data_IF_575563103800
#
_entry.id   IF_575563103800
#
_cell.length_a   1.000
_cell.length_b   1.000
_cell.length_c   1.000
_cell.angle_alpha   90.00
_cell.angle_beta   90.00
_cell.angle_gamma   90.00
#
_symmetry.space_group_name_H-M   'P 1'
#
loop_
_entity.id
_entity.type
_entity.pdbx_description
1 polymer ?
#
# COMPACT_ATOMS: atom_id res chain seq x y z
N UNK A 1 -8.95 19.88 -1.35
CA UNK A 1 -7.47 20.61 -0.92
C UNK A 1 -6.68 19.93 -1.85
N UNK A 2 -5.98 20.18 -2.44
CA UNK A 2 -4.75 19.68 -3.06
C UNK A 2 -3.68 20.22 -2.29
N UNK A 3 -2.98 18.93 -1.76
CA UNK A 3 -1.86 19.43 -1.32
C UNK A 3 -0.62 19.44 -2.38
N UNK A 4 0.27 20.60 -2.48
CA UNK A 4 0.81 20.54 -3.59
C UNK A 4 3.38 20.57 -2.93
N UNK A 5 2.91 20.64 -1.74
CA UNK A 5 4.28 20.72 -0.82
C UNK A 5 4.65 19.77 0.23
N UNK A 6 5.00 18.96 0.32
CA UNK A 6 5.86 18.04 1.21
C UNK A 6 5.07 18.20 2.52
N UNK A 7 5.23 19.81 3.05
CA UNK A 7 5.31 19.84 4.46
C UNK A 7 3.57 20.15 5.00
N UNK A 8 2.65 20.40 3.74
CA UNK A 8 1.34 20.67 3.24
C UNK A 8 0.62 19.74 4.72
N UNK A 9 0.55 18.58 4.76
CA UNK A 9 0.18 17.23 5.42
C UNK A 9 0.36 17.49 7.01
N UNK A 10 2.19 17.85 7.42
CA UNK A 10 2.14 18.32 8.57
C UNK A 10 1.52 19.35 8.91
N UNK A 11 1.16 20.31 8.41
CA UNK A 11 0.35 21.59 8.74
C UNK A 11 -1.09 21.20 8.87
N UNK A 12 -1.51 20.24 7.95
CA UNK A 12 -3.19 20.11 8.22
C UNK A 12 -3.54 19.58 9.04
N UNK A 13 -1.93 17.91 9.71
CA UNK A 13 -2.00 17.61 10.72
C UNK A 13 -2.17 18.18 12.03
N UNK A 14 -1.75 19.37 12.05
CA UNK A 14 -1.72 20.24 13.35
C UNK A 14 -2.84 21.32 13.51
N UNK A 15 -2.73 22.08 12.24
CA UNK A 15 -3.85 22.60 12.25
C UNK A 15 -5.53 22.12 12.33
N UNK A 16 -5.90 20.59 12.54
CA UNK A 16 -6.81 19.73 12.36
C UNK A 16 -8.10 20.37 11.80
N UNK A 17 -8.84 21.55 11.86
CA UNK A 17 -10.38 22.28 11.55
C UNK A 17 -9.47 23.41 10.49
N UNK A 18 -10.75 24.19 10.02
CA UNK A 18 -10.56 25.15 9.53
C UNK A 18 -12.25 25.24 9.34
N UNK A 19 -12.72 26.88 9.92
CA UNK A 19 -14.13 27.53 10.09
C UNK A 19 -14.73 26.31 10.84
N UNK A 20 -14.46 25.82 11.45
CA UNK A 20 -15.60 24.82 12.35
C UNK A 20 -15.20 22.87 11.37
N UNK A 21 -14.88 22.98 10.80
CA UNK A 21 -14.78 21.91 9.52
C UNK A 21 -13.51 20.96 10.03
N UNK A 22 -13.50 19.37 10.26
CA UNK A 22 -12.14 19.00 10.27
C UNK A 22 -11.83 18.47 8.99
N UNK A 23 -10.38 18.27 9.16
CA UNK A 23 -9.85 17.87 7.85
C UNK A 23 -9.86 16.15 7.99
N UNK A 24 -10.06 15.69 6.60
CA UNK A 24 -10.35 14.01 6.28
C UNK A 24 -9.02 13.55 5.82
N UNK A 25 -8.41 12.74 5.75
CA UNK A 25 -7.34 11.98 4.85
C UNK A 25 -8.02 11.01 3.84
N UNK A 26 -8.27 11.37 2.81
CA UNK A 26 -8.90 10.91 1.68
C UNK A 26 -8.18 9.02 1.33
N UNK A 27 -7.05 9.15 1.59
CA UNK A 27 -6.02 8.11 1.31
C UNK A 27 -6.56 7.24 2.87
N UNK A 28 -6.39 7.39 3.97
CA UNK A 28 -6.75 6.54 5.09
C UNK A 28 -7.77 6.67 5.94
N UNK A 29 -8.94 7.19 5.77
CA UNK A 29 -9.90 7.71 6.07
C UNK A 29 -11.17 7.38 5.42
N UNK A 30 -12.65 6.42 6.04
CA UNK A 30 -13.41 6.36 5.72
C UNK A 30 -14.29 7.60 5.55
N UNK A 31 -14.47 7.83 3.72
CA UNK A 31 -15.63 9.49 4.12
C UNK A 31 -17.09 8.96 3.60
N UNK A 32 -17.28 7.79 4.26
CA UNK A 32 -18.86 7.11 4.32
C UNK A 32 -19.51 7.58 2.89
N UNK A 33 -19.04 6.88 1.81
CA UNK A 33 -19.74 6.62 0.59
C UNK A 33 -20.26 5.86 0.02
N UNK A 34 -19.54 4.43 1.08
CA UNK A 34 -20.39 3.39 0.94
C UNK A 34 -21.24 2.82 1.98
N UNK A 35 -22.07 1.89 1.85
CA UNK A 35 -23.13 1.35 2.66
C UNK A 35 -22.81 0.61 3.34
N UNK A 36 -23.22 0.07 4.84
CA UNK A 36 -22.57 -0.82 5.79
C UNK A 36 -22.70 -2.30 4.99
N UNK A 37 -23.91 -2.29 4.21
CA UNK A 37 -23.63 -3.54 3.42
C UNK A 37 -22.77 -4.02 2.67
N UNK A 38 -22.10 -2.63 1.91
CA UNK A 38 -20.60 -3.16 0.69
C UNK A 38 -19.75 -3.11 1.76
N UNK A 39 -19.67 -2.44 3.00
CA UNK A 39 -18.42 -2.46 4.16
C UNK A 39 -18.41 -3.48 4.62
N UNK A 40 -19.34 -4.40 5.10
CA UNK A 40 -19.57 -5.92 5.31
C UNK A 40 -19.42 -6.94 4.37
N UNK A 41 -19.48 -7.00 3.20
CA UNK A 41 -19.14 -7.29 2.19
C UNK A 41 -17.12 -7.49 2.01
N UNK A 42 -16.69 -6.20 1.80
CA UNK A 42 -15.91 -6.27 1.53
C UNK A 42 -15.15 -7.01 3.11
N UNK A 43 -15.49 -6.74 3.93
CA UNK A 43 -15.00 -7.65 5.12
C UNK A 43 -15.04 -8.74 5.26
N UNK A 44 -15.96 -9.93 4.67
CA UNK A 44 -16.06 -10.78 4.37
C UNK A 44 -15.08 -11.31 2.83
N UNK A 45 -14.84 -10.81 2.28
CA UNK A 45 -13.95 -10.76 1.05
C UNK A 45 -12.51 -10.92 1.76
N UNK A 46 -12.27 -10.03 2.41
CA UNK A 46 -10.88 -10.13 3.19
C UNK A 46 -10.38 -11.36 3.84
N UNK A 47 -11.71 -11.75 4.99
CA UNK A 47 -11.51 -12.60 5.49
C UNK A 47 -11.84 -14.05 4.69
N UNK A 48 -12.19 -14.35 3.57
CA UNK A 48 -12.28 -15.40 2.72
C UNK A 48 -11.00 -15.38 1.95
N UNK A 49 -10.13 -14.30 1.76
CA UNK A 49 -8.79 -14.25 1.19
C UNK A 49 -8.18 -14.36 1.94
N UNK A 50 -7.67 -14.31 3.64
CA UNK A 50 -6.91 -14.36 4.43
C UNK A 50 -5.77 -14.83 4.37
N UNK A 51 -5.42 -16.41 4.28
CA UNK A 51 -4.52 -16.94 4.11
C UNK A 51 -3.54 -16.67 2.67
N UNK A 52 -4.11 -16.10 1.78
CA UNK A 52 -3.64 -15.59 0.74
C UNK A 52 -2.78 -14.17 1.07
N UNK A 53 -3.33 -13.64 1.11
CA UNK A 53 -3.18 -12.07 1.76
C UNK A 53 -1.90 -12.01 2.55
N UNK A 54 -1.80 -13.13 3.99
CA UNK A 54 -0.69 -13.19 4.67
C UNK A 54 0.08 -13.64 4.09
N UNK A 55 0.03 -15.13 2.37
CA UNK A 55 0.96 -15.36 2.30
C UNK A 55 1.54 -14.27 1.49
N UNK A 56 0.70 -13.47 0.63
CA UNK A 56 1.49 -12.08 0.33
C UNK A 56 2.54 -11.44 0.88
N UNK A 57 1.89 -10.95 2.22
CA UNK A 57 2.96 -10.50 3.09
C UNK A 57 3.81 -11.28 3.40
N UNK A 58 4.11 -12.20 3.79
CA UNK A 58 5.58 -12.89 4.29
C UNK A 58 6.23 -13.05 3.21
N UNK A 59 5.84 -13.26 2.02
CA UNK A 59 6.43 -13.71 0.57
C UNK A 59 7.27 -12.32 0.54
N UNK A 60 6.44 -11.19 0.66
CA UNK A 60 7.27 -9.87 0.44
C UNK A 60 8.06 -9.66 1.23
N UNK A 61 8.44 -9.81 2.50
CA UNK A 61 9.01 -9.99 3.98
C UNK A 61 9.72 -8.62 4.60
N UNK A 62 8.86 -7.72 3.98
CA UNK A 62 9.10 -6.13 4.27
C UNK A 62 8.87 -5.89 5.51
N UNK A 63 9.30 -5.86 7.07
CA UNK A 63 9.54 -5.74 8.02
C UNK A 63 8.15 -4.31 8.35
N UNK A 64 8.67 -3.39 7.03
CA UNK A 64 7.33 -2.60 7.09
C UNK A 64 6.04 -2.56 6.72
N UNK A 65 5.72 -3.47 5.98
CA UNK A 65 4.50 -3.83 5.55
C UNK A 65 4.04 -4.80 6.59
N UNK A 66 2.99 -4.01 7.38
CA UNK A 66 2.32 -4.34 8.21
C UNK A 66 1.24 -5.11 7.80
N UNK A 67 0.60 -4.97 6.83
CA UNK A 67 -0.84 -5.30 6.24
C UNK A 67 -1.17 -5.74 4.68
N UNK A 68 -1.40 -6.47 3.98
CA UNK A 68 -1.76 -6.91 3.09
C UNK A 68 -3.00 -6.93 2.94
N UNK A 69 -4.48 -6.17 2.37
CA UNK A 69 -5.73 -6.54 2.43
C UNK A 69 -6.45 -5.65 0.81
N UNK A 70 -7.34 -6.28 1.04
CA UNK A 70 -8.79 -5.59 -0.59
C UNK A 70 -8.79 -4.32 0.33
N UNK A 71 -8.76 -3.67 -1.25
CA UNK A 71 -9.29 -2.31 -1.65
C UNK A 71 -10.60 -2.07 -2.27
N UNK A 72 -11.72 -1.95 -1.50
CA UNK A 72 -13.16 -1.27 -2.15
C UNK A 72 -12.61 0.09 -3.05
N UNK A 73 -11.91 0.59 -2.79
CA UNK A 73 -11.75 1.85 -3.87
C UNK A 73 -10.87 1.94 -4.78
N UNK A 74 -9.96 1.23 -5.35
CA UNK A 74 -9.41 0.80 -6.53
C UNK A 74 -10.52 -0.01 -7.15
N UNK A 75 -10.66 0.72 -8.70
CA UNK A 75 -11.45 0.33 -10.43
C UNK A 75 -10.25 0.14 -11.11
N UNK A 76 -9.00 0.93 -11.48
CA UNK A 76 -8.41 0.52 -12.38
C UNK A 76 -7.08 0.15 -12.02
N UNK A 77 -6.57 0.70 -11.07
CA UNK A 77 -5.02 0.10 -10.69
C UNK A 77 -5.10 -1.01 -10.13
N UNK A 78 -4.17 -2.13 -10.23
CA UNK A 78 -3.76 -3.26 -9.70
C UNK A 78 -3.54 -3.00 -7.80
N UNK A 79 -3.44 -2.45 -7.47
CA UNK A 79 -2.78 -2.42 -6.15
C UNK A 79 -2.41 -0.43 -5.82
N UNK A 80 -2.47 -0.15 -4.27
CA UNK A 80 -2.13 1.32 -3.69
C UNK A 80 -1.55 0.87 -2.40
N UNK A 81 -0.23 1.83 -1.91
CA UNK A 81 0.25 1.69 -0.89
C UNK A 81 -0.06 2.45 -0.36
N UNK A 82 -0.10 2.72 1.43
CA UNK A 82 -1.04 3.22 2.22
C UNK A 82 0.06 3.65 3.18
N UNK A 83 0.29 4.31 4.18
CA UNK A 83 0.77 4.15 5.34
C UNK A 83 -0.22 3.89 6.73
N UNK A 84 0.28 3.38 7.35
CA UNK A 84 -0.59 3.34 9.03
C UNK A 84 -0.03 4.07 9.98
N UNK A 85 -0.49 4.46 11.29
CA UNK A 85 -0.01 5.47 12.01
C UNK A 85 0.27 7.22 11.51
N UNK A 86 0.83 7.76 12.29
CA UNK A 86 1.47 9.16 12.52
C UNK A 86 1.89 9.50 11.57
N UNK A 87 2.89 8.69 10.77
CA UNK A 87 4.30 8.88 10.22
C UNK A 87 3.70 8.19 8.63
N UNK A 88 3.45 9.05 7.95
CA UNK A 88 3.11 8.69 6.40
C UNK A 88 3.97 8.35 5.47
N UNK A 89 3.59 8.29 4.28
CA UNK A 89 4.48 7.81 3.08
C UNK A 89 4.97 9.41 2.91
N UNK A 90 4.09 10.56 2.45
CA UNK A 90 4.60 11.46 2.12
C UNK A 90 5.79 12.45 3.33
N UNK A 91 5.76 11.95 4.45
CA UNK A 91 6.64 12.29 5.51
C UNK A 91 7.90 11.90 5.17
N UNK A 92 7.72 10.45 4.76
CA UNK A 92 8.84 9.66 4.91
C UNK A 92 9.62 9.83 3.16
N UNK A 93 9.10 10.50 2.30
CA UNK A 93 9.77 11.16 1.33
C UNK A 93 10.43 12.57 1.64
N UNK A 94 9.56 13.25 2.46
CA UNK A 94 10.31 14.75 3.10
C UNK A 94 11.45 14.55 3.53
N UNK A 95 11.70 13.77 4.71
CA UNK A 95 12.66 12.99 5.44
C UNK A 95 13.68 12.33 4.78
N UNK A 96 13.87 11.65 4.24
CA UNK A 96 14.86 11.15 3.29
C UNK A 96 15.67 12.64 2.76
N UNK A 97 15.10 13.52 2.48
CA UNK A 97 16.08 14.61 2.00
C UNK A 97 16.63 15.56 2.92
N UNK A 98 16.26 14.89 4.46
CA UNK A 98 16.96 15.35 5.66
C UNK A 98 18.45 15.23 5.96
N UNK A 99 18.68 16.84 6.69
CA UNK A 99 20.17 16.96 7.05
C UNK A 99 20.62 15.81 8.09
N UNK A 100 20.20 15.06 8.57
CA UNK A 100 20.63 13.52 9.17
C UNK A 100 20.44 12.67 8.49
N UNK A 101 21.45 11.18 9.02
CA UNK A 101 21.23 9.93 8.62
C UNK A 101 19.72 9.79 9.02
N UNK A 102 19.95 9.33 10.37
CA UNK A 102 18.83 9.30 11.16
C UNK A 102 17.43 9.44 10.35
N UNK A 103 17.17 10.68 10.23
CA UNK A 103 15.94 10.99 9.80
C UNK A 103 15.79 10.47 7.96
N UNK A 104 17.04 10.52 7.39
CA UNK A 104 17.23 9.76 6.03
C UNK A 104 16.34 8.10 6.14
N UNK A 105 16.59 7.35 7.24
CA UNK A 105 16.28 5.85 7.64
C UNK A 105 14.97 5.92 8.61
N UNK A 106 14.57 6.82 7.86
CA UNK A 106 12.67 6.84 8.64
C UNK A 106 11.82 6.34 7.73
N UNK A 107 10.93 4.70 8.18
CA UNK A 107 10.49 4.58 6.79
C UNK A 107 8.76 4.70 7.79
N UNK A 108 7.92 4.53 6.90
CA UNK A 108 6.74 4.68 7.29
C UNK A 108 6.42 3.35 7.77
N UNK A 109 5.43 2.95 8.52
CA UNK A 109 4.62 1.45 8.35
C UNK A 109 3.18 1.56 7.14
N UNK A 110 3.67 0.74 6.36
CA UNK A 110 2.93 0.18 5.49
C UNK A 110 1.56 -0.76 5.40
N UNK A 111 0.56 -0.31 4.66
CA UNK A 111 -0.70 -1.36 4.21
C UNK A 111 -0.58 -1.36 2.60
N UNK A 112 -0.59 -2.72 1.91
CA UNK A 112 -1.03 -2.72 0.55
C UNK A 112 -2.12 -3.43 0.62
N UNK A 113 -3.03 -2.69 -0.31
CA UNK A 113 -4.30 -2.23 -0.83
C UNK A 113 -4.39 -3.28 -1.95
N UNK A 114 -5.13 -4.14 -2.53
CA UNK A 114 -5.04 -4.72 -3.25
C UNK A 114 -6.27 -5.08 -4.27
N UNK A 115 -6.42 -4.60 -5.39
CA UNK A 115 -8.02 -4.24 -6.55
C UNK A 115 -7.72 -6.15 -6.73
N UNK A 116 -8.85 -6.64 -6.19
CA UNK A 116 -9.32 -8.29 -6.02
C UNK A 116 -9.84 -8.59 -7.63
N UNK A 117 -10.28 -7.52 -8.26
CA UNK A 117 -10.54 -7.87 -9.99
C UNK A 117 -9.38 -7.73 -10.86
N UNK A 118 -8.76 -7.02 -10.11
CA UNK A 118 -7.54 -6.82 -11.12
C UNK A 118 -6.76 -7.91 -11.44
N UNK A 119 -6.29 -7.76 -12.98
CA UNK A 119 -5.73 -9.40 -13.47
C UNK A 119 -4.38 -9.83 -12.64
N UNK A 120 -3.68 -8.89 -12.65
CA UNK A 120 -2.63 -9.34 -11.65
C UNK A 120 -2.30 -9.83 -10.29
N UNK A 121 -3.70 -9.31 -9.42
CA UNK A 121 -4.22 -9.99 -8.51
C UNK A 121 -4.71 -11.14 -8.40
N UNK A 122 -5.78 -11.33 -9.40
CA UNK A 122 -6.22 -12.72 -9.95
C UNK A 122 -5.01 -13.68 -10.59
N UNK A 123 -4.48 -13.17 -10.68
CA UNK A 123 -2.88 -13.97 -11.46
C UNK A 123 -2.07 -14.52 -9.98
N UNK A 124 -1.98 -13.54 -9.26
CA UNK A 124 -1.20 -14.34 -7.92
C UNK A 124 -2.39 -15.04 -7.33
N UNK A 125 -3.38 -15.03 -6.83
CA UNK A 125 -4.42 -15.66 -6.46
C UNK A 125 -4.30 -17.58 -7.11
N UNK A 126 -4.29 -17.03 -8.38
CA UNK A 126 -4.79 -18.22 -9.06
C UNK A 126 -3.16 -19.44 -8.85
N UNK A 127 -1.72 -18.28 -9.24
CA UNK A 127 -0.95 -19.30 -9.09
C UNK A 127 -0.69 -19.92 -7.14
N UNK A 128 -0.89 -19.22 -5.99
CA UNK A 128 -1.28 -19.64 -4.74
C UNK A 128 -2.72 -20.73 -4.72
N UNK A 129 -3.41 -21.10 -5.28
CA UNK A 129 -4.39 -21.65 -5.53
C UNK A 129 -3.87 -23.32 -6.38
N UNK A 130 -3.21 -23.12 -7.36
CA UNK A 130 -2.57 -24.05 -7.98
C UNK A 130 -1.30 -24.61 -7.45
N UNK A 131 -0.65 -24.02 -6.17
CA UNK A 131 0.18 -24.58 -5.37
C UNK A 131 1.10 -24.17 -6.22
N UNK A 132 1.40 -23.04 -6.80
CA UNK A 132 2.60 -22.85 -7.30
C UNK A 132 2.89 -21.40 -6.83
N UNK A 133 3.82 -21.65 -5.34
CA UNK A 133 3.93 -20.93 -4.42
C UNK A 133 5.43 -20.30 -4.91
N UNK A 134 6.40 -20.37 -5.38
CA UNK A 134 7.35 -19.58 -5.55
C UNK A 134 6.70 -18.40 -6.94
N UNK A 135 5.87 -18.97 -8.23
CA UNK A 135 5.46 -17.58 -9.11
C UNK A 135 4.65 -16.75 -7.85
N UNK A 136 3.65 -17.18 -7.35
CA UNK A 136 2.92 -16.46 -5.89
C UNK A 136 3.77 -15.42 -5.58
N UNK A 137 4.55 -15.87 -5.09
CA UNK A 137 5.90 -14.70 -4.27
C UNK A 137 6.28 -13.73 -5.05
N UNK A 138 7.03 -14.19 -6.24
CA UNK A 138 7.73 -13.47 -7.22
C UNK A 138 6.85 -12.82 -7.44
N UNK A 139 5.33 -12.57 -7.87
CA UNK A 139 4.14 -12.00 -8.40
C UNK A 139 4.05 -11.10 -7.44
N UNK A 140 4.13 -11.57 -6.39
CA UNK A 140 3.57 -10.46 -5.09
C UNK A 140 4.65 -9.05 -4.40
N UNK A 141 5.87 -9.87 -5.00
CA UNK A 141 7.12 -9.18 -4.66
C UNK A 141 7.44 -7.96 -6.14
N UNK A 142 7.20 -8.56 -7.38
CA UNK A 142 6.75 -7.35 -8.34
C UNK A 142 5.54 -6.62 -7.92
N UNK A 143 4.16 -6.61 -7.26
CA UNK A 143 3.64 -5.83 -7.65
C UNK A 143 3.93 -4.91 -6.45
N UNK A 144 4.32 -5.18 -5.47
CA UNK A 144 4.73 -4.52 -3.95
C UNK A 144 5.37 -3.58 -4.41
N UNK A 145 6.92 -3.83 -5.35
CA UNK A 145 7.94 -2.83 -5.79
C UNK A 145 7.24 -1.82 -6.82
N UNK A 146 6.29 -2.13 -7.76
CA UNK A 146 5.41 -1.36 -8.54
C UNK A 146 4.46 -0.47 -7.68
N UNK A 147 4.03 -0.89 -6.71
CA UNK A 147 3.25 0.07 -5.38
C UNK A 147 4.20 1.12 -4.90
N UNK A 148 5.50 1.03 -4.48
CA UNK A 148 5.99 1.60 -3.89
C UNK A 148 6.77 2.88 -4.86
N UNK A 149 6.99 2.71 -6.51
CA UNK A 149 7.33 3.08 -7.01
C UNK A 149 6.19 4.15 -7.86
N UNK A 150 4.83 3.40 -7.90
CA UNK A 150 3.87 4.51 -7.66
C UNK A 150 3.73 5.46 -6.51
N UNK A 151 3.86 4.91 -5.66
CA UNK A 151 4.19 5.94 -4.20
C UNK A 151 4.67 6.78 -4.45
N UNK A 152 5.84 6.55 -5.24
CA UNK A 152 6.81 7.74 -5.06
C UNK A 152 8.12 7.11 -4.01
N UNK A 153 7.65 5.82 -3.93
CA UNK A 153 9.14 6.07 -2.27
C UNK A 153 9.86 5.11 -3.51
N UNK A 154 11.10 4.95 -2.70
CA UNK A 154 12.39 4.34 -3.28
C UNK A 154 12.11 2.87 -2.83
N UNK A 155 12.69 1.87 -4.34
CA UNK A 155 13.03 0.41 -4.16
C UNK A 155 13.91 0.12 -3.06
N UNK A 156 14.37 -0.83 -2.58
CA UNK A 156 15.42 -0.46 -1.84
C UNK A 156 16.72 -1.22 -2.67
N UNK A 157 16.15 -2.42 -3.33
CA UNK A 157 17.16 -3.17 -4.46
C UNK A 157 16.75 -3.13 -6.01
N UNK A 158 16.80 -2.16 -6.42
CA UNK A 158 15.90 -2.00 -8.06
C UNK A 158 16.79 -2.94 -9.13
N UNK A 159 18.02 -3.92 -8.52
CA UNK A 159 18.41 -4.71 -9.22
C UNK A 159 17.72 -6.01 -8.83
N UNK A 160 17.52 -5.99 -7.98
CA UNK A 160 16.45 -7.41 -7.81
C UNK A 160 15.41 -7.32 -8.36
N UNK A 161 14.64 -6.37 -8.56
CA UNK A 161 13.52 -6.18 -8.86
C UNK A 161 13.47 -6.43 -10.16
N UNK A 162 14.58 -5.99 -10.85
CA UNK A 162 14.80 -5.84 -12.56
C UNK A 162 14.59 -7.80 -13.05
N UNK A 163 15.65 -8.36 -11.92
CA UNK A 163 15.68 -9.75 -11.81
C UNK A 163 14.45 -10.53 -12.09
N UNK A 164 13.91 -10.20 -10.74
CA UNK A 164 12.34 -10.78 -10.56
C UNK A 164 11.64 -10.73 -11.97
N UNK A 165 11.52 -9.08 -11.95
CA UNK A 165 10.13 -9.10 -13.51
C UNK A 165 11.23 -10.24 -14.92
N UNK A 166 12.35 -9.77 -15.23
CA UNK A 166 13.02 -10.92 -16.33
C UNK A 166 12.80 -12.47 -15.67
N UNK A 167 12.61 -13.15 -14.39
CA UNK A 167 12.28 -14.28 -14.49
C UNK A 167 10.95 -14.60 -14.84
N UNK A 168 10.20 -13.95 -15.48
CA UNK A 168 8.68 -13.87 -16.25
C UNK A 168 8.68 -14.59 -16.66
N UNK A 169 9.36 -14.17 -17.84
CA UNK A 169 9.81 -14.69 -18.93
C UNK A 169 10.51 -15.58 -19.65
#
# INVERSE_FOLDING_TARGET
LYLDHPIDETVLQQLRMYEGKGFVNVLTEDLGFQTEEEKKAAEEKVVENKEVLDFIRDSIGDEKLKQVTLSSKLVSSSCCLTSTGGFTLEMEKYFRNGPSEEMRKLRADRVLELNAAHPACLAIKKAYDDGDKDRAAKLSKILYAQSELIAGVEIEDPTAYADLVCSLF
#
